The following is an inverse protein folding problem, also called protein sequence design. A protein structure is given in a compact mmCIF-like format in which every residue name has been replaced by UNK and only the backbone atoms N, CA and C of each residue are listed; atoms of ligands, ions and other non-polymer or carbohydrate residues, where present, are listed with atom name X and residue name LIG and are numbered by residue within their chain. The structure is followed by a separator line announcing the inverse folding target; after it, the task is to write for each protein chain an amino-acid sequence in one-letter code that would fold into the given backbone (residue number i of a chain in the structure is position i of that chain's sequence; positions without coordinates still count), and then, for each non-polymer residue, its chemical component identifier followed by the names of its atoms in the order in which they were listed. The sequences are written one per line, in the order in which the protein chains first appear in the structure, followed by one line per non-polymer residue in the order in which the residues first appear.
data_IF_589912269115
#
_entry.id   IF_589912269115
#
_cell.length_a   1.000
_cell.length_b   1.000
_cell.length_c   1.000
_cell.angle_alpha   90.00
_cell.angle_beta   90.00
_cell.angle_gamma   90.00
#
_symmetry.space_group_name_H-M   'P 1'
#
loop_
_entity.id
_entity.type
_entity.pdbx_description
1 polymer ?
#
# COMPACT_ATOMS: atom_id res chain seq x y z
N UNK A 1 3.48 12.35 15.37
CA UNK A 1 4.33 12.07 14.39
C UNK A 1 3.96 11.44 13.40
N UNK A 2 4.88 11.94 12.10
CA UNK A 2 4.18 11.04 10.79
C UNK A 2 5.78 10.39 10.58
N UNK A 3 5.15 9.28 10.12
CA UNK A 3 6.07 8.31 9.07
C UNK A 3 6.28 8.41 7.89
N UNK A 4 7.45 9.23 7.24
CA UNK A 4 7.20 9.58 5.89
C UNK A 4 8.53 9.27 5.18
N UNK A 5 8.27 8.75 4.00
CA UNK A 5 9.17 8.29 3.17
C UNK A 5 8.83 8.03 1.63
N UNK A 6 9.48 6.54 1.14
CA UNK A 6 9.27 6.46 -0.10
C UNK A 6 8.84 5.17 -0.31
N UNK A 7 9.09 4.49 -1.54
CA UNK A 7 9.10 3.38 -2.24
C UNK A 7 10.34 3.52 -3.39
N UNK A 8 11.59 2.99 -1.80
CA UNK A 8 12.79 2.82 -2.17
C UNK A 8 12.93 1.71 -2.90
N UNK A 9 14.41 1.60 -3.95
CA UNK A 9 14.62 0.01 -4.79
C UNK A 9 15.61 -0.78 -3.52
N UNK A 10 15.27 -2.30 -3.66
CA UNK A 10 15.79 -2.96 -2.76
C UNK A 10 16.70 -3.85 -4.11
N UNK A 11 17.22 -3.64 -5.05
CA UNK A 11 18.34 -3.61 -6.12
C UNK A 11 19.76 -4.10 -5.03
N UNK A 12 20.01 -4.83 -5.35
CA UNK A 12 21.12 -5.22 -5.35
C UNK A 12 21.57 -5.88 -3.74
N UNK A 13 20.29 -5.60 -3.07
CA UNK A 13 20.23 -6.43 -1.57
C UNK A 13 18.83 -5.75 -0.79
N UNK A 14 18.24 -6.64 -0.51
CA UNK A 14 17.06 -5.62 0.42
C UNK A 14 17.53 -5.02 1.33
N UNK A 15 18.92 -5.29 2.42
CA UNK A 15 19.54 -4.38 3.61
C UNK A 15 19.67 -3.13 2.93
N UNK A 16 19.87 -2.79 1.54
CA UNK A 16 20.15 -1.39 0.78
C UNK A 16 18.96 -0.08 0.42
N UNK A 17 17.91 -1.21 0.81
CA UNK A 17 16.70 -0.37 0.70
C UNK A 17 16.24 0.48 1.98
N UNK A 18 17.28 -0.39 3.27
CA UNK A 18 16.90 0.79 4.45
C UNK A 18 18.57 2.36 4.11
N UNK A 19 19.24 1.31 3.95
CA UNK A 19 20.16 3.03 3.32
C UNK A 19 19.95 4.07 2.40
N UNK A 20 19.12 3.51 1.61
CA UNK A 20 18.52 4.07 0.30
C UNK A 20 17.52 4.95 1.07
N UNK A 21 16.73 4.87 2.09
CA UNK A 21 15.66 5.31 2.51
C UNK A 21 16.05 6.47 3.85
N UNK A 22 17.36 6.00 4.04
CA UNK A 22 17.80 6.52 5.25
C UNK A 22 18.67 8.38 4.65
N UNK A 23 18.95 7.80 3.08
CA UNK A 23 19.80 8.58 2.26
C UNK A 23 18.84 9.89 1.81
N UNK A 24 17.33 9.54 1.54
CA UNK A 24 16.77 10.92 1.43
C UNK A 24 15.97 11.52 2.61
N UNK A 25 16.56 11.09 3.58
CA UNK A 25 15.94 11.50 5.25
C UNK A 25 14.66 11.03 5.37
N UNK A 26 14.41 9.65 5.19
CA UNK A 26 12.91 9.07 5.52
C UNK A 26 13.18 8.36 6.97
N UNK A 27 11.95 8.89 7.62
CA UNK A 27 11.75 7.98 8.69
C UNK A 27 10.72 6.83 8.49
N UNK A 28 10.13 6.61 7.40
CA UNK A 28 9.82 5.18 6.71
C UNK A 28 9.77 4.72 5.51
N UNK A 29 9.30 3.50 4.87
CA UNK A 29 9.32 3.25 3.58
C UNK A 29 8.86 2.23 3.08
N UNK A 30 8.64 1.77 1.99
CA UNK A 30 8.60 1.10 1.04
C UNK A 30 9.17 0.21 0.54
N UNK A 31 9.24 -1.15 -0.18
CA UNK A 31 10.06 -1.95 -0.70
C UNK A 31 9.14 -2.97 -1.37
N UNK A 32 9.77 -3.65 -2.68
CA UNK A 32 9.35 -5.05 -2.97
C UNK A 32 10.58 -6.27 -2.37
N UNK A 33 9.76 -6.86 -1.87
CA UNK A 33 10.28 -8.06 -0.86
C UNK A 33 11.52 -9.01 -2.22
N UNK A 34 10.85 -9.14 -3.46
CA UNK A 34 10.98 -9.75 -4.41
C UNK A 34 11.36 -8.61 -5.75
N UNK A 35 11.57 -9.52 -6.28
CA UNK A 35 11.26 -9.05 -8.03
C UNK A 35 9.77 -9.22 -8.30
N UNK A 36 8.94 -7.36 -8.15
CA UNK A 36 7.18 -7.32 -8.64
C UNK A 36 7.19 -7.78 -10.04
N UNK A 37 7.93 -8.80 -11.10
CA UNK A 37 8.07 -8.87 -12.21
C UNK A 37 7.89 -10.48 -12.39
N UNK A 38 8.24 -10.81 -10.85
CA UNK A 38 8.69 -12.71 -11.12
C UNK A 38 7.41 -13.17 -10.21
N UNK A 39 7.10 -14.51 -10.46
CA UNK A 39 6.44 -15.09 -9.70
C UNK A 39 7.13 -15.59 -8.98
N UNK A 40 8.43 -16.31 -8.86
CA UNK A 40 9.26 -16.58 -7.98
C UNK A 40 11.03 -16.41 -8.30
N UNK A 41 11.06 -16.42 -6.77
CA UNK A 41 12.41 -15.77 -6.17
C UNK A 41 13.36 -16.56 -5.26
N UNK A 42 14.21 -16.82 -5.33
CA UNK A 42 14.96 -17.77 -4.37
C UNK A 42 14.26 -17.21 -2.88
N UNK A 43 14.67 -18.22 -1.97
CA UNK A 43 14.55 -18.08 -0.50
C UNK A 43 15.39 -17.12 0.06
N UNK A 44 14.37 -16.30 0.85
CA UNK A 44 15.34 -15.54 1.94
C UNK A 44 16.48 -16.63 2.69
N UNK A 45 17.84 -16.25 2.67
CA UNK A 45 18.97 -16.91 3.41
C UNK A 45 18.97 -15.91 4.94
N UNK A 46 19.29 -17.08 6.27
CA UNK A 46 19.63 -15.92 6.88
C UNK A 46 20.28 -15.19 7.20
N UNK A 47 21.47 -14.98 6.30
CA UNK A 47 22.26 -13.74 6.23
C UNK A 47 21.87 -12.71 5.65
N UNK A 48 20.84 -12.97 4.50
CA UNK A 48 20.19 -11.71 3.86
C UNK A 48 19.19 -11.01 5.14
N UNK A 49 18.43 -12.00 5.76
CA UNK A 49 17.20 -11.76 6.74
C UNK A 49 18.05 -10.91 8.06
N UNK A 50 19.62 -11.42 8.29
CA UNK A 50 20.14 -10.74 9.52
C UNK A 50 20.54 -9.48 9.09
N UNK A 51 21.04 -9.40 7.61
CA UNK A 51 21.78 -8.28 7.60
C UNK A 51 20.57 -6.90 7.20
N UNK A 52 19.25 -6.97 6.92
CA UNK A 52 18.27 -6.45 6.28
C UNK A 52 17.33 -5.84 8.17
N UNK A 53 17.56 -6.65 9.14
CA UNK A 53 17.06 -7.02 10.55
C UNK A 53 17.84 -5.38 11.39
N UNK A 54 19.27 -6.14 11.19
CA UNK A 54 20.73 -5.09 11.57
C UNK A 54 20.64 -3.40 10.84
N UNK A 55 20.31 -4.04 9.40
CA UNK A 55 20.31 -2.25 8.97
C UNK A 55 18.83 -1.56 9.54
N UNK A 56 17.88 -2.22 9.66
CA UNK A 56 16.45 -1.52 10.22
C UNK A 56 17.22 -1.34 11.66
N UNK A 57 17.37 -1.96 12.30
CA UNK A 57 17.67 -1.89 14.14
C UNK A 57 18.90 -0.77 14.12
N UNK A 58 19.73 -0.52 13.40
CA UNK A 58 20.99 1.27 13.43
C UNK A 58 20.79 2.01 12.73
N UNK A 59 19.62 2.07 11.59
CA UNK A 59 19.02 2.96 11.31
C UNK A 59 17.69 3.60 12.09
N UNK A 60 17.41 2.90 13.02
CA UNK A 60 16.30 3.04 13.66
C UNK A 60 14.88 2.82 12.99
N UNK A 61 14.92 2.31 12.17
CA UNK A 61 13.42 1.75 11.24
C UNK A 61 12.58 0.66 12.49
N UNK A 62 11.06 1.02 12.51
CA UNK A 62 10.48 0.28 13.59
C UNK A 62 9.99 -0.33 11.93
N UNK A 63 9.22 -1.92 12.64
CA UNK A 63 8.49 -2.74 12.07
C UNK A 63 7.17 -1.91 10.82
N UNK A 64 6.53 -1.16 12.03
CA UNK A 64 5.47 -0.37 11.65
C UNK A 64 5.53 1.04 10.81
N UNK A 65 6.80 1.14 10.85
CA UNK A 65 7.36 2.15 9.48
C UNK A 65 7.49 1.09 8.34
N UNK A 66 7.73 0.25 7.84
CA UNK A 66 8.03 -0.16 7.17
C UNK A 66 6.65 -0.63 6.31
N UNK A 67 6.08 -0.18 4.73
CA UNK A 67 4.90 -0.93 3.98
C UNK A 67 5.55 -1.92 3.16
N UNK A 68 5.80 -2.87 2.90
CA UNK A 68 6.48 -3.23 1.59
C UNK A 68 5.41 -3.94 0.95
N UNK A 69 5.34 -3.60 -0.21
CA UNK A 69 4.05 -4.14 -1.17
C UNK A 69 4.62 -5.55 -2.17
N UNK A 70 3.41 -6.24 -2.91
CA UNK A 70 3.55 -7.47 -2.98
C UNK A 70 3.72 -7.46 -5.01
N UNK A 71 4.07 -7.97 -5.90
CA UNK A 71 4.09 -8.34 -6.72
C UNK A 71 2.39 -7.89 -7.89
N UNK A 72 2.84 -7.27 -8.67
CA UNK A 72 1.79 -6.63 -9.50
C UNK A 72 1.20 -7.91 -10.70
N UNK A 73 1.72 -9.34 -10.46
CA UNK A 73 1.22 -10.12 -11.03
C UNK A 73 0.06 -10.75 -10.42
N UNK A 74 0.43 -10.41 -9.24
CA UNK A 74 -0.74 -11.27 -7.97
C UNK A 74 -2.16 -10.67 -8.43
N UNK A 75 -3.53 -11.52 -8.35
CA UNK A 75 -4.56 -11.63 -8.52
C UNK A 75 -5.53 -11.95 -7.82
N UNK A 76 -5.81 -11.77 -6.67
CA UNK A 76 -6.51 -12.44 -5.64
C UNK A 76 -7.84 -12.62 -5.45
N UNK A 77 -8.55 -11.62 -6.81
CA UNK A 77 -9.65 -12.12 -7.25
C UNK A 77 -10.00 -12.90 -8.75
N UNK A 78 -8.86 -13.22 -8.81
CA UNK A 78 -9.08 -14.10 -10.52
C UNK A 78 -10.10 -15.15 -10.44
N UNK A 79 -10.61 -14.95 -11.73
CA UNK A 79 -12.04 -15.82 -11.91
C UNK A 79 -11.45 -17.41 -12.27
N UNK A 80 -10.45 -17.50 -13.00
CA UNK A 80 -9.90 -18.60 -13.39
C UNK A 80 -9.09 -19.61 -12.20
N UNK A 81 -9.53 -20.88 -11.84
CA UNK A 81 -9.02 -21.48 -10.47
C UNK A 81 -7.23 -21.65 -10.23
N UNK A 82 -7.03 -21.79 -11.39
CA UNK A 82 -5.57 -22.69 -11.77
C UNK A 82 -4.61 -20.98 -11.56
N UNK A 83 -4.78 -19.99 -12.35
CA UNK A 83 -4.77 -18.74 -12.25
C UNK A 83 -4.46 -17.87 -11.08
N UNK A 84 -5.93 -18.24 -10.22
CA UNK A 84 -6.18 -17.61 -8.41
C UNK A 84 -5.22 -18.43 -7.23
N UNK A 85 -5.17 -19.66 -7.46
CA UNK A 85 -3.94 -20.51 -6.82
C UNK A 85 -2.84 -20.12 -7.17
N UNK A 86 -2.14 -19.59 -8.36
CA UNK A 86 -0.82 -19.36 -8.37
C UNK A 86 -0.56 -18.35 -7.95
N UNK A 87 -2.11 -16.95 -7.88
CA UNK A 87 -2.03 -15.74 -7.10
C UNK A 87 -1.92 -15.97 -5.93
N UNK A 88 -2.25 -16.68 -4.84
CA UNK A 88 -2.43 -17.31 -3.61
C UNK A 88 -1.13 -18.00 -2.84
N UNK A 89 -0.63 -19.02 -3.64
CA UNK A 89 0.65 -19.15 -3.60
C UNK A 89 1.68 -18.13 -3.34
N UNK A 90 2.20 -17.08 -4.62
CA UNK A 90 2.78 -15.74 -4.67
C UNK A 90 2.45 -14.90 -3.60
N UNK A 91 1.09 -14.94 -2.94
CA UNK A 91 0.82 -13.72 -2.23
C UNK A 91 1.23 -15.02 -0.39
N UNK A 92 1.20 -15.92 -0.17
CA UNK A 92 1.90 -16.25 0.65
C UNK A 92 3.48 -16.56 1.02
N UNK A 93 3.90 -16.37 -0.17
CA UNK A 93 5.28 -16.68 0.00
C UNK A 93 5.82 -15.19 0.19
N UNK A 94 4.89 -13.42 -0.49
CA UNK A 94 5.43 -12.47 0.14
C UNK A 94 5.10 -12.10 1.43
N UNK A 95 3.88 -12.75 1.93
CA UNK A 95 3.20 -12.71 3.61
C UNK A 95 4.30 -13.17 4.33
N UNK A 96 4.95 -14.81 3.65
CA UNK A 96 6.36 -15.33 4.27
C UNK A 96 7.47 -14.62 4.45
N UNK A 97 7.80 -13.93 3.51
CA UNK A 97 9.30 -12.99 3.41
C UNK A 97 8.92 -11.81 4.66
N UNK A 98 7.65 -11.05 4.39
CA UNK A 98 7.39 -10.76 5.33
C UNK A 98 7.73 -10.58 6.77
N UNK A 99 7.36 -12.08 7.16
CA UNK A 99 7.35 -12.57 8.30
C UNK A 99 8.97 -12.96 8.71
N UNK A 100 9.59 -13.56 7.73
CA UNK A 100 11.05 -14.13 8.16
C UNK A 100 11.81 -12.93 8.24
N UNK A 101 11.58 -11.33 7.41
CA UNK A 101 12.17 -10.02 7.75
C UNK A 101 11.63 -9.39 9.00
N UNK A 102 10.43 -10.07 9.57
CA UNK A 102 9.97 -9.08 11.10
C UNK A 102 9.30 -8.00 10.58
N UNK A 103 9.03 -7.91 9.59
CA UNK A 103 7.97 -6.43 9.08
C UNK A 103 6.37 -7.27 9.53
N UNK A 104 5.47 -5.97 9.63
CA UNK A 104 4.25 -6.74 10.02
C UNK A 104 3.59 -6.18 9.21
N UNK A 105 3.80 -5.84 8.18
CA UNK A 105 2.70 -5.17 6.69
C UNK A 105 2.93 -6.09 5.54
N UNK A 106 1.79 -6.25 4.90
CA UNK A 106 1.96 -6.55 3.65
C UNK A 106 1.10 -5.88 2.45
N UNK A 107 1.11 -4.62 1.80
CA UNK A 107 0.32 -4.18 1.00
C UNK A 107 0.09 -4.72 -0.47
N UNK A 108 -0.85 -4.75 -1.00
CA UNK A 108 -1.43 -5.40 -2.11
C UNK A 108 -2.56 -4.77 -2.18
N UNK A 109 -2.81 -4.92 -3.96
CA UNK A 109 -4.03 -4.54 -4.89
C UNK A 109 -5.02 -5.70 -4.89
N UNK A 110 -6.23 -5.78 -4.62
CA UNK A 110 -7.57 -6.62 -4.69
C UNK A 110 -7.03 -7.70 -5.53
N UNK A 111 -7.00 -6.83 -6.73
CA UNK A 111 -7.12 -7.84 -8.33
C UNK A 111 -8.21 -7.41 -9.02
N UNK A 112 -8.54 -8.04 -9.94
CA UNK A 112 -9.64 -7.93 -11.23
C UNK A 112 -10.70 -8.33 -11.13
N UNK A 113 -11.51 -8.58 -11.63
CA UNK A 113 -12.20 -9.67 -11.91
C UNK A 113 -12.99 -9.72 -13.77
N UNK A 114 -11.81 -8.59 -14.50
CA UNK A 114 -11.46 -9.66 -15.76
C UNK A 114 -12.63 -9.55 -16.83
N UNK A 115 -13.73 -9.29 -16.12
CA UNK A 115 -15.07 -9.19 -17.27
C UNK A 115 -16.00 -10.79 -17.13
N UNK A 116 -14.84 -11.79 -16.28
CA UNK A 116 -15.53 -13.02 -16.63
C UNK A 116 -16.74 -13.66 -15.18
N UNK A 117 -16.70 -12.81 -14.32
CA UNK A 117 -17.45 -13.11 -13.17
C UNK A 117 -17.55 -11.69 -12.36
N UNK A 118 -18.59 -11.36 -11.22
CA UNK A 118 -19.36 -10.36 -10.91
C UNK A 118 -18.20 -9.71 -9.98
N UNK A 119 -18.00 -8.63 -9.88
CA UNK A 119 -17.26 -7.54 -8.42
C UNK A 119 -17.79 -8.68 -7.66
N UNK A 120 -18.64 -8.56 -6.68
CA UNK A 120 -18.75 -9.55 -5.73
C UNK A 120 -18.13 -10.97 -5.62
N UNK A 121 -18.72 -12.08 -6.49
CA UNK A 121 -17.70 -13.03 -6.76
C UNK A 121 -16.34 -12.63 -6.54
N UNK A 122 -15.90 -12.01 -7.30
CA UNK A 122 -14.20 -11.33 -7.22
C UNK A 122 -14.36 -10.91 -5.69
N UNK A 123 -14.41 -9.88 -5.21
CA UNK A 123 -14.54 -9.32 -3.51
C UNK A 123 -14.72 -10.64 -2.31
N UNK A 124 -15.41 -11.58 -3.02
CA UNK A 124 -15.32 -12.99 -1.84
C UNK A 124 -14.35 -13.94 -2.15
N UNK A 125 -13.81 -13.66 -3.36
CA UNK A 125 -12.47 -14.24 -3.76
C UNK A 125 -11.19 -13.77 -3.19
N UNK A 126 -11.17 -12.72 -2.86
CA UNK A 126 -9.80 -11.55 -2.23
C UNK A 126 -9.85 -12.07 -1.13
N UNK A 127 -10.86 -11.80 -0.58
CA UNK A 127 -11.30 -12.58 1.26
C UNK A 127 -10.54 -13.55 1.38
N UNK A 128 -11.46 -14.64 0.36
CA UNK A 128 -10.67 -16.32 1.14
C UNK A 128 -9.22 -16.47 0.39
N UNK A 129 -8.88 -15.45 -0.47
CA UNK A 129 -7.71 -15.94 -0.54
C UNK A 129 -6.66 -15.16 0.84
N UNK A 130 -7.08 -14.08 1.33
CA UNK A 130 -6.40 -13.36 2.54
C UNK A 130 -6.80 -14.63 4.06
N UNK A 131 -7.72 -15.12 4.22
CA UNK A 131 -7.68 -15.90 4.88
C UNK A 131 -7.02 -17.24 4.98
N UNK A 132 -6.65 -17.64 3.59
CA UNK A 132 -5.73 -18.87 3.49
C UNK A 132 -4.43 -18.30 4.01
N UNK A 133 -3.86 -17.28 3.34
CA UNK A 133 -2.72 -16.54 3.76
C UNK A 133 -2.17 -16.43 5.23
N UNK A 134 -3.20 -15.36 6.23
CA UNK A 134 -3.28 -15.70 7.50
C UNK A 134 -3.19 -16.77 8.31
N UNK A 135 -4.30 -17.87 7.29
CA UNK A 135 -3.66 -19.31 8.18
C UNK A 135 -2.27 -20.03 8.44
N UNK A 136 -1.76 -19.41 7.00
CA UNK A 136 -0.37 -20.03 7.17
C UNK A 136 1.05 -18.93 7.48
N UNK A 137 0.66 -18.37 8.17
CA UNK A 137 1.43 -16.83 8.42
C UNK A 137 1.16 -16.27 9.38
N UNK A 138 2.17 -15.70 10.24
CA UNK A 138 2.14 -15.22 11.55
C UNK A 138 2.69 -13.81 11.87
N UNK A 139 2.13 -12.66 12.36
CA UNK A 139 2.59 -11.12 12.48
C UNK A 139 2.22 -10.34 11.30
N UNK A 140 1.99 -10.73 10.27
CA UNK A 140 1.74 -10.03 8.79
C UNK A 140 0.36 -9.75 8.91
N UNK A 141 0.39 -8.58 8.75
CA UNK A 141 -1.16 -8.06 8.52
C UNK A 141 -1.23 -7.67 7.09
N UNK A 142 -2.23 -8.10 6.29
CA UNK A 142 -2.51 -7.81 4.81
C UNK A 142 -3.23 -6.25 4.49
N UNK A 143 -2.45 -5.82 3.90
CA UNK A 143 -2.95 -4.31 3.88
C UNK A 143 -3.84 -4.33 2.87
N UNK A 144 -4.76 -4.16 2.37
CA UNK A 144 -5.39 -3.83 0.86
C UNK A 144 -5.18 -2.16 0.77
N UNK A 145 -5.16 -2.22 -0.88
CA UNK A 145 -4.86 -0.86 -1.28
C UNK A 145 -5.97 -0.57 -2.03
N UNK A 146 -6.30 0.67 -1.78
CA UNK A 146 -7.84 1.53 -2.57
C UNK A 146 -6.86 1.59 -4.20
N UNK A 147 -7.43 0.93 -5.16
CA UNK A 147 -7.71 1.39 -6.83
C UNK A 147 -7.87 2.56 -7.61
N UNK A 148 -7.55 3.34 -8.67
CA UNK A 148 -8.04 3.98 -9.10
C UNK A 148 -9.16 3.34 -10.37
N UNK A 149 -9.30 1.95 -9.88
CA UNK A 149 -10.75 1.28 -10.86
C UNK A 149 -10.32 1.29 -12.12
N UNK A 150 -9.34 1.25 -12.58
CA UNK A 150 -8.38 1.00 -14.02
C UNK A 150 -9.05 -0.23 -14.68
N UNK A 151 -9.58 -0.11 -15.74
CA UNK A 151 -10.14 -1.42 -16.62
C UNK A 151 -11.14 -2.31 -15.46
N UNK A 152 -10.64 -3.35 -15.00
CA UNK A 152 -11.35 -4.19 -14.57
C UNK A 152 -10.96 -4.57 -12.26
N UNK A 153 -10.00 -3.23 -12.30
CA UNK A 153 -9.52 -3.90 -10.92
C UNK A 153 -10.55 -3.33 -9.70
N UNK A 154 -10.78 -4.18 -9.02
CA UNK A 154 -11.09 -4.21 -7.68
C UNK A 154 -10.63 -3.03 -6.97
N UNK A 155 -11.57 -2.81 -5.28
CA UNK A 155 -10.64 -1.70 -5.01
C UNK A 155 -11.24 -0.05 -4.79
N UNK A 156 -12.07 0.19 -6.02
CA UNK A 156 -11.89 1.48 -6.58
C UNK A 156 -12.72 2.24 -5.84
N UNK A 157 -13.88 1.01 -4.53
CA UNK A 157 -14.53 1.97 -3.67
C UNK A 157 -14.22 1.86 -2.70
N UNK A 158 -14.71 2.55 -1.31
CA UNK A 158 -14.49 1.89 -0.20
C UNK A 158 -15.52 0.58 0.43
N UNK A 159 -16.58 1.00 -0.45
CA UNK A 159 -17.56 -0.49 0.12
C UNK A 159 -16.65 -1.86 -0.54
N UNK A 160 -15.69 -1.61 -1.37
CA UNK A 160 -15.21 -3.09 -2.15
C UNK A 160 -14.48 -3.38 -0.92
N UNK A 161 -13.65 -2.40 -0.27
CA UNK A 161 -12.56 -2.37 1.27
C UNK A 161 -12.99 -2.95 2.51
N UNK A 162 -14.62 -2.68 2.57
CA UNK A 162 -15.42 -2.73 3.34
C UNK A 162 -15.78 -4.40 3.37
N UNK A 163 -16.63 -4.54 2.18
CA UNK A 163 -16.78 -6.00 1.91
C UNK A 163 -15.89 -6.86 1.45
N UNK A 164 -14.79 -6.93 1.56
CA UNK A 164 -13.54 -7.84 1.73
C UNK A 164 -13.24 -7.91 3.54
N UNK A 165 -12.49 -6.60 3.96
CA UNK A 165 -12.60 -6.65 4.99
C UNK A 165 -13.67 -7.48 6.00
N UNK A 166 -15.21 -7.36 5.61
CA UNK A 166 -16.48 -8.09 6.76
C UNK A 166 -16.25 -9.73 6.44
N UNK A 167 -15.79 -10.18 5.32
CA UNK A 167 -15.21 -11.49 5.02
C UNK A 167 -14.04 -12.16 5.95
N UNK A 168 -12.93 -11.56 6.35
CA UNK A 168 -12.09 -11.61 6.79
C UNK A 168 -12.13 -12.45 7.65
N UNK A 169 -11.43 -13.41 8.50
CA UNK A 169 -11.51 -13.81 9.84
C UNK A 169 -10.95 -13.27 10.97
N UNK A 170 -9.57 -13.32 10.37
CA UNK A 170 -8.81 -12.29 11.90
C UNK A 170 -8.34 -10.76 11.40
N UNK A 171 -10.08 -9.96 11.60
CA UNK A 171 -9.79 -8.69 11.71
C UNK A 171 -8.79 -7.81 12.25
N UNK A 172 -7.69 -9.07 13.45
CA UNK A 172 -6.66 -7.63 13.36
C UNK A 172 -5.49 -7.95 12.69
N UNK A 173 -5.49 -8.70 11.63
CA UNK A 173 -4.56 -8.95 10.90
C UNK A 173 -5.15 -8.19 9.31
N UNK A 174 -5.88 -7.66 9.01
CA UNK A 174 -6.41 -7.02 7.99
C UNK A 174 -6.50 -5.37 8.20
N UNK A 175 -5.64 -4.74 7.36
CA UNK A 175 -5.91 -3.22 6.83
C UNK A 175 -6.06 -3.07 5.81
N UNK A 176 -6.24 -1.61 5.32
CA UNK A 176 -5.86 -0.70 4.27
C UNK A 176 -5.06 0.26 4.39
N UNK A 177 -3.92 0.09 3.06
CA UNK A 177 -3.43 1.62 2.08
C UNK A 177 -4.16 2.18 1.48
N UNK A 178 -4.37 3.61 2.17
CA UNK A 178 -5.20 4.69 1.20
C UNK A 178 -4.32 5.43 0.18
N UNK A 179 -4.42 5.43 -0.81
CA UNK A 179 -4.05 5.87 -2.15
C UNK A 179 -3.82 7.52 -2.22
N UNK A 180 -3.84 8.34 -2.06
CA UNK A 180 -4.84 9.65 -2.77
C UNK A 180 -4.73 9.99 -4.26
N UNK A 181 -3.77 9.33 -5.33
CA UNK A 181 -3.92 9.74 -6.56
C UNK A 181 -4.91 8.53 -6.80
N UNK A 182 -4.81 7.55 -6.63
CA UNK A 182 -6.15 6.16 -6.66
C UNK A 182 -7.50 6.85 -6.11
N UNK A 183 -7.53 7.12 -4.86
CA UNK A 183 -8.80 7.88 -4.88
C UNK A 183 -9.39 9.03 -5.68
N UNK A 184 -8.64 9.94 -5.75
CA UNK A 184 -8.89 10.94 -6.55
C UNK A 184 -9.48 10.49 -8.22
N UNK A 185 -8.44 9.38 -8.77
CA UNK A 185 -9.19 8.94 -9.54
C UNK A 185 -10.14 8.29 -9.83
N UNK A 186 -10.54 7.73 -8.76
CA UNK A 186 -11.66 6.75 -8.70
C UNK A 186 -13.14 7.79 -8.46
N UNK A 187 -13.10 9.16 -8.00
CA UNK A 187 -14.03 9.80 -7.89
C UNK A 187 -13.71 11.12 -6.38
N UNK A 188 -12.64 10.19 -5.66
CA UNK A 188 -13.24 11.12 -4.27
C UNK A 188 -12.26 12.11 -3.94
N UNK A 189 -13.16 13.79 -4.03
CA UNK A 189 -12.40 14.91 -3.77
C UNK A 189 -11.87 15.22 -2.72
N UNK A 190 -10.53 15.71 -3.29
CA UNK A 190 -9.95 16.22 -1.97
C UNK A 190 -8.78 17.42 -2.53
N UNK A 191 -9.57 18.39 -3.38
CA UNK A 191 -8.67 19.45 -3.64
C UNK A 191 -9.21 20.36 -2.81
N UNK A 192 -9.98 20.24 -1.93
CA UNK A 192 -9.86 21.82 -0.84
C UNK A 192 -10.15 20.93 0.17
N UNK A 193 -9.73 21.45 2.10
CA UNK A 193 -10.18 21.47 3.03
C UNK A 193 -11.50 20.61 3.17
N UNK A 194 -12.67 21.29 2.56
CA UNK A 194 -13.89 20.79 2.90
C UNK A 194 -13.89 19.23 2.13
N UNK A 195 -13.62 18.94 0.88
CA UNK A 195 -13.49 17.71 0.14
C UNK A 195 -12.75 16.75 0.90
N UNK A 196 -11.68 17.31 1.34
CA UNK A 196 -10.61 15.94 2.28
C UNK A 196 -11.51 15.81 3.52
N UNK A 197 -12.30 16.59 4.40
CA UNK A 197 -12.35 16.50 5.84
C UNK A 197 -14.48 15.27 5.02
N UNK A 198 -14.98 15.86 4.06
CA UNK A 198 -15.88 15.06 3.45
C UNK A 198 -15.67 13.66 3.16
N UNK A 199 -14.85 12.91 2.12
CA UNK A 199 -14.24 11.74 1.63
C UNK A 199 -13.15 11.22 3.45
N UNK A 200 -12.98 12.12 3.70
CA UNK A 200 -12.35 11.28 5.11
C UNK A 200 -13.30 10.81 6.48
N UNK A 201 -14.56 11.53 6.15
CA UNK A 201 -15.67 11.39 6.88
C UNK A 201 -16.31 10.29 6.24
N UNK A 202 -16.52 10.17 4.90
CA UNK A 202 -16.94 8.71 4.39
C UNK A 202 -16.44 7.70 4.24
N UNK A 203 -14.26 8.38 3.93
CA UNK A 203 -13.88 6.73 4.46
C UNK A 203 -14.13 5.92 6.04
N UNK A 204 -14.55 7.12 6.75
CA UNK A 204 -14.50 6.37 8.40
C UNK A 204 -15.71 5.95 8.41
N UNK A 205 -16.75 6.15 7.81
CA UNK A 205 -18.36 5.93 8.01
C UNK A 205 -18.21 4.29 6.83
N UNK A 206 -17.29 4.02 6.21
CA UNK A 206 -17.57 2.64 4.83
C UNK A 206 -16.60 1.76 5.66
N UNK A 207 -15.10 2.29 5.92
CA UNK A 207 -14.25 1.02 6.08
C UNK A 207 -13.86 1.58 7.71
N UNK A 208 -13.58 2.76 8.40
CA UNK A 208 -13.11 3.17 9.42
C UNK A 208 -11.44 3.39 9.53
N UNK A 209 -10.91 3.99 10.22
CA UNK A 209 -9.85 4.92 10.69
C UNK A 209 -8.97 3.20 10.87
N UNK A 210 -9.58 2.57 12.08
CA UNK A 210 -8.97 1.71 12.64
C UNK A 210 -8.09 1.06 11.56
N UNK A 211 -8.70 0.33 10.74
CA UNK A 211 -8.18 -0.43 9.34
C UNK A 211 -7.07 0.28 8.53
N UNK A 212 -6.84 1.58 8.89
CA UNK A 212 -5.85 2.49 7.79
C UNK A 212 -4.48 1.76 8.85
N UNK A 213 -3.76 1.64 7.89
CA UNK A 213 -2.02 0.91 8.24
C UNK A 213 -1.08 1.65 7.67
N UNK A 214 -1.28 2.80 6.51
CA UNK A 214 -0.36 2.75 5.64
C UNK A 214 -0.97 3.72 4.31
N UNK A 215 0.00 4.46 4.14
CA UNK A 215 -0.60 5.55 2.41
C UNK A 215 0.55 5.92 1.79
N UNK A 216 -0.35 5.70 0.59
CA UNK A 216 0.78 6.32 -0.69
C UNK A 216 -0.15 7.41 -0.47
N UNK A 217 1.34 8.62 -0.92
CA UNK A 217 0.99 9.87 -0.79
C UNK A 217 1.97 10.51 -2.23
N UNK A 218 0.69 10.18 -2.93
CA UNK A 218 1.05 10.62 -4.69
C UNK A 218 0.01 12.16 -5.10
N UNK A 219 0.86 12.84 -6.15
CA UNK A 219 0.25 13.72 -6.64
C UNK A 219 -0.46 12.67 -8.26
N UNK A 220 -1.50 13.42 -8.53
CA UNK A 220 -2.47 13.04 -9.64
C UNK A 220 -1.85 13.82 -11.10
N UNK A 221 -1.73 12.95 -11.94
CA UNK A 221 -1.58 13.49 -13.54
C UNK A 221 -2.81 13.57 -13.92
N UNK A 222 -3.55 12.17 -13.98
CA UNK A 222 -4.64 11.70 -14.24
C UNK A 222 -5.88 12.73 -13.90
N UNK A 223 -7.24 13.13 -14.25
CA UNK A 223 -8.39 13.98 -14.58
C UNK A 223 -9.27 13.24 -13.38
N UNK A 224 -9.86 14.09 -12.33
CA UNK A 224 -10.66 14.02 -11.44
C UNK A 224 -11.60 12.61 -11.96
N UNK A 225 -11.76 11.34 -11.58
CA UNK A 225 -12.83 10.29 -11.67
C UNK A 225 -12.25 10.01 -12.96
N UNK A 226 -11.55 9.63 -13.47
CA UNK A 226 -10.91 9.21 -14.70
C UNK A 226 -10.80 7.82 -15.10
N UNK A 227 -10.57 7.41 -13.43
CA UNK A 227 -10.46 5.68 -13.40
C UNK A 227 -9.09 5.58 -14.09
N UNK A 228 -8.10 6.36 -14.35
CA UNK A 228 -7.05 6.11 -14.53
C UNK A 228 -5.68 6.32 -13.68
N UNK A 229 -4.86 5.35 -13.41
CA UNK A 229 -4.15 5.46 -12.57
C UNK A 229 -2.35 5.97 -13.01
N UNK A 230 -2.17 7.36 -12.76
CA UNK A 230 -1.03 7.92 -13.34
C UNK A 230 -0.97 9.18 -11.74
N UNK A 231 0.44 8.40 -11.22
CA UNK A 231 1.10 9.32 -10.25
C UNK A 231 1.51 10.31 -10.95
N UNK A 232 2.01 11.59 -9.90
CA UNK A 232 2.49 12.80 -10.15
C UNK A 232 3.56 13.07 -8.92
N UNK A 233 4.18 14.16 -9.36
CA UNK A 233 4.87 15.02 -7.54
C UNK A 233 3.65 15.47 -7.37
N UNK A 234 4.19 15.47 -5.73
CA UNK A 234 2.86 16.32 -4.67
C UNK A 234 2.36 17.52 -5.45
N UNK A 235 3.34 18.77 -5.62
CA UNK A 235 2.84 19.87 -6.04
C UNK A 235 2.51 20.13 -7.53
N UNK A 236 2.22 18.97 -7.93
CA UNK A 236 2.31 18.63 -9.56
C UNK A 236 0.78 18.20 -9.66
N UNK A 237 -0.07 18.75 -11.05
CA UNK A 237 -0.82 17.60 -11.44
C UNK A 237 -2.65 18.36 -11.42
N UNK A 238 -3.00 17.21 -11.02
CA UNK A 238 -4.91 17.41 -10.93
C UNK A 238 -5.25 17.24 -9.72
N UNK A 239 -4.46 16.95 -8.45
CA UNK A 239 -4.61 16.75 -7.31
C UNK A 239 -5.04 17.97 -5.93
N UNK A 240 -4.02 19.02 -6.32
CA UNK A 240 -3.26 20.19 -5.92
C UNK A 240 -3.16 19.53 -4.78
N UNK A 241 -2.39 20.52 -3.80
CA UNK A 241 -1.99 20.55 -2.17
C UNK A 241 -2.89 19.81 -1.34
N UNK A 242 -3.61 20.49 -1.33
CA UNK A 242 -4.86 20.65 0.11
C UNK A 242 -4.96 19.25 0.57
N UNK A 243 -5.09 18.27 -0.16
CA UNK A 243 -5.20 16.76 0.50
C UNK A 243 -3.84 16.76 1.19
N UNK A 244 -3.18 17.02 1.46
CA UNK A 244 -1.02 16.64 1.96
C UNK A 244 -1.39 17.50 2.95
N UNK A 245 -1.92 18.50 2.86
CA UNK A 245 -1.77 19.87 4.28
C UNK A 245 -2.84 18.72 5.14
N UNK A 246 -3.50 18.20 4.46
CA UNK A 246 -4.82 17.86 5.79
C UNK A 246 -4.34 16.94 6.20
N UNK A 247 -3.85 15.74 5.39
CA UNK A 247 -3.18 14.73 6.23
C UNK A 247 -1.69 14.88 6.96
N UNK A 248 -1.17 15.89 6.86
CA UNK A 248 0.21 16.75 7.70
C UNK A 248 -0.14 16.87 8.93
N UNK A 249 -1.53 17.54 9.35
CA UNK A 249 -2.00 18.49 10.29
C UNK A 249 -2.87 17.36 11.14
N UNK A 250 -3.93 16.60 10.46
CA UNK A 250 -4.52 15.44 11.26
C UNK A 250 -3.77 14.30 12.19
N UNK A 251 -4.16 14.32 12.91
CA UNK A 251 -3.43 13.55 14.13
C UNK A 251 -3.84 11.46 13.60
N UNK A 252 -4.83 11.67 12.69
CA UNK A 252 -5.33 10.25 12.62
C UNK A 252 -4.47 9.27 12.03
N UNK A 253 -3.57 10.25 11.09
CA UNK A 253 -2.60 10.18 10.10
C UNK A 253 -1.29 10.13 11.01
N UNK A 254 -1.10 9.35 12.26
CA UNK A 254 -0.07 9.47 13.12
C UNK A 254 0.35 8.19 13.15
N UNK A 255 1.59 8.01 13.04
CA UNK A 255 2.00 6.88 13.23
C UNK A 255 1.57 5.60 12.14
N UNK A 256 1.36 5.89 11.33
CA UNK A 256 1.42 4.88 9.77
C UNK A 256 2.49 5.35 8.85
N UNK A 257 3.02 4.52 7.69
CA UNK A 257 3.94 5.08 6.80
C UNK A 257 2.65 5.82 5.90
N UNK A 258 3.65 7.11 5.60
CA UNK A 258 2.93 7.69 4.45
C UNK A 258 3.91 7.46 3.72
N UNK A 259 3.67 6.93 2.08
CA UNK A 259 5.17 6.40 1.18
C UNK A 259 4.68 7.18 -0.22
N UNK A 260 6.07 7.63 -0.20
CA UNK A 260 6.36 8.94 -1.59
C UNK A 260 5.88 7.63 -3.35
N UNK A 261 5.39 6.94 -3.92
CA UNK A 261 5.34 6.54 -5.29
C UNK A 261 5.61 7.17 -6.36
N UNK A 262 6.07 9.00 -5.89
CA UNK A 262 5.93 9.98 -6.88
C UNK A 262 7.00 9.86 -8.01
N UNK A 263 6.61 10.28 -9.31
CA UNK A 263 7.76 10.07 -10.92
C UNK A 263 8.77 10.14 -10.55
N UNK A 264 9.28 11.03 -10.07
CA UNK A 264 10.57 11.55 -9.96
C UNK A 264 10.99 11.00 -8.04
N UNK A 265 12.48 10.39 -8.38
CA UNK A 265 12.84 9.84 -7.33
C UNK A 265 13.75 10.68 -6.53
N UNK A 266 14.43 11.52 -7.50
CA UNK A 266 15.32 12.72 -7.23
C UNK A 266 14.58 13.58 -6.30
N UNK A 267 13.52 13.81 -6.23
CA UNK A 267 13.36 15.23 -5.73
C UNK A 267 12.22 14.26 -4.42
N UNK A 268 12.27 13.20 -4.19
CA UNK A 268 11.62 12.54 -2.43
C UNK A 268 12.76 13.12 -1.59
N UNK A 269 13.47 13.63 -1.69
CA UNK A 269 14.11 14.35 -0.35
C UNK A 269 13.81 15.62 -0.33
N UNK A 270 12.99 16.47 -1.41
CA UNK A 270 12.43 18.34 -1.08
C UNK A 270 11.08 17.74 -0.91
N UNK A 271 10.44 16.52 -1.45
CA UNK A 271 9.12 16.22 -1.49
C UNK A 271 8.95 16.09 0.28
N UNK A 272 9.16 14.80 0.98
CA UNK A 272 9.82 14.68 2.07
C UNK A 272 9.99 15.72 3.00
N UNK A 273 10.84 17.01 2.72
CA UNK A 273 10.97 17.84 3.76
C UNK A 273 9.92 18.96 3.64
N UNK A 274 9.44 19.06 2.44
CA UNK A 274 8.08 19.49 2.05
C UNK A 274 6.89 19.45 2.93
N UNK A 275 6.39 18.08 3.07
CA UNK A 275 5.47 17.57 4.00
C UNK A 275 5.62 17.57 5.70
N UNK A 276 6.99 17.72 5.98
CA UNK A 276 7.37 17.93 6.96
C UNK A 276 7.12 19.27 7.25
N UNK A 277 7.25 20.57 6.22
CA UNK A 277 6.59 22.27 7.00
C UNK A 277 5.35 22.34 6.96
N UNK A 278 4.41 21.05 6.68
CA UNK A 278 3.25 21.17 7.03
C UNK A 278 2.50 20.60 7.79
N UNK A 279 3.07 19.90 8.71
CA UNK A 279 2.91 19.51 9.75
C UNK A 279 2.81 20.06 11.17
#
# INVERSE_FOLDING_TARGET
MKYIGAHVSAAGGIELAVERATEIGANAFALFTKNQRQWHAPDLTSKTISAFRQACEKAGFLPEQILPHDSYLINLGHPEAEALEKSRLAFIDEMQRCEQLGLCYLNFHPGSHLKAISEEESLRKVAESINIALDKTQGVTAVIENTAGQGTNLGWQFEHLAAIIAQVEDKSRVGVCYDTCHAFAAGYDMRTPETCAATFAEFERIVGFRYLKGMHINGAKCTFGSRVDRHHSLQEGNLGTAVFEFIMRDTRFDRIPLILETVNPDIWPDEIRWLRQLA
#
